data_IF_636489279225
#
_entry.id   IF_636489279225
#
_cell.length_a   1.000
_cell.length_b   1.000
_cell.length_c   1.000
_cell.angle_alpha   90.00
_cell.angle_beta   90.00
_cell.angle_gamma   90.00
#
_symmetry.space_group_name_H-M   'P 1'
#
loop_
_entity.id
_entity.type
_entity.pdbx_description
1 polymer ?
#
# COMPACT_ATOMS: atom_id res chain seq x y z
N UNK A 1 11.32 -8.02 -1.37
CA UNK A 1 12.33 -6.85 -1.03
C UNK A 1 11.64 -5.56 -1.20
N UNK A 2 11.76 -5.34 0.16
CA UNK A 2 11.16 -3.77 0.37
C UNK A 2 11.97 -2.70 0.23
N UNK A 3 12.00 -1.26 -0.27
CA UNK A 3 12.50 -0.67 -0.87
C UNK A 3 13.43 0.56 0.27
N UNK A 4 13.05 0.09 1.19
CA UNK A 4 13.58 1.25 2.70
C UNK A 4 13.32 0.64 4.17
N UNK A 5 14.25 0.63 4.92
CA UNK A 5 13.76 0.26 6.20
C UNK A 5 12.71 0.81 7.10
N UNK A 6 12.31 2.05 6.81
CA UNK A 6 10.90 2.94 6.83
C UNK A 6 9.72 2.39 6.39
N UNK A 7 9.58 1.76 5.39
CA UNK A 7 8.73 0.98 4.68
C UNK A 7 8.80 -0.32 5.51
N UNK A 8 9.70 -1.27 5.92
CA UNK A 8 10.01 -2.28 6.52
C UNK A 8 9.10 -2.03 7.95
N UNK A 9 9.90 -1.02 8.95
CA UNK A 9 9.28 -1.11 10.50
C UNK A 9 7.68 -0.08 9.96
N UNK A 10 7.00 0.26 9.21
CA UNK A 10 5.66 0.52 9.07
C UNK A 10 4.85 -0.61 8.40
N UNK A 11 5.47 -1.52 7.70
CA UNK A 11 4.12 -2.77 7.63
C UNK A 11 4.47 -3.40 8.94
N UNK A 12 5.38 -3.65 9.77
CA UNK A 12 5.24 -4.38 10.60
C UNK A 12 4.62 -3.85 12.19
N UNK A 13 4.47 -2.54 11.98
CA UNK A 13 3.49 -1.73 12.57
C UNK A 13 2.04 -1.54 12.55
N UNK A 14 1.73 -2.52 11.52
CA UNK A 14 0.75 -2.65 10.59
C UNK A 14 -0.31 -1.09 10.06
N UNK A 15 0.86 -0.58 10.39
CA UNK A 15 0.57 1.23 9.50
C UNK A 15 0.47 0.88 8.08
N UNK A 16 0.79 0.36 6.91
CA UNK A 16 0.95 0.09 6.12
C UNK A 16 1.01 -1.77 5.39
N UNK A 17 -0.19 -1.83 4.92
CA UNK A 17 -0.52 -3.67 4.42
C UNK A 17 -0.25 -3.69 2.88
N UNK A 18 0.06 -5.04 2.38
CA UNK A 18 0.41 -5.52 1.10
C UNK A 18 -0.62 -6.35 1.50
N UNK A 19 -1.73 -6.16 0.53
CA UNK A 19 -2.85 -6.65 0.29
C UNK A 19 -3.38 -6.57 -1.79
N UNK A 20 -3.93 -7.61 -1.74
CA UNK A 20 -4.72 -7.55 -3.19
C UNK A 20 -5.82 -6.25 -2.99
N UNK A 21 -6.44 -5.63 -3.71
CA UNK A 21 -7.31 -4.74 -3.49
C UNK A 21 -8.67 -5.53 -3.06
N UNK A 22 -8.77 -6.67 -3.73
CA UNK A 22 -10.60 -7.62 -3.73
C UNK A 22 -10.18 -8.47 -2.41
N UNK A 23 -8.32 -8.27 -1.36
CA UNK A 23 -8.98 -9.16 0.06
C UNK A 23 -8.94 -8.12 0.94
N UNK A 24 -9.39 -6.93 0.56
CA UNK A 24 -9.34 -5.86 1.95
C UNK A 24 -11.13 -6.36 2.27
N UNK A 25 -11.37 -6.70 3.37
CA UNK A 25 -12.71 -6.95 3.83
C UNK A 25 -13.70 -6.22 4.84
N UNK A 26 -12.41 -5.78 5.92
CA UNK A 26 -12.44 -4.72 7.25
C UNK A 26 -12.33 -3.58 6.64
N UNK A 27 -12.78 -2.52 5.73
CA UNK A 27 -12.50 -1.55 5.73
C UNK A 27 -12.91 -0.85 4.32
N UNK A 28 -12.86 0.32 4.17
CA UNK A 28 -13.14 1.17 2.44
C UNK A 28 -11.80 1.62 1.98
N UNK A 29 -11.83 1.07 0.81
CA UNK A 29 -10.54 1.88 -0.45
C UNK A 29 -11.67 3.37 -0.38
N UNK A 30 -10.38 3.88 -0.53
CA UNK A 30 -10.80 5.41 -0.44
C UNK A 30 -9.95 6.36 -1.71
N UNK A 31 -9.34 5.59 -2.68
CA UNK A 31 -8.91 5.43 -4.47
C UNK A 31 -9.04 4.49 -4.81
N UNK A 32 -8.87 4.64 -6.57
CA UNK A 32 -9.05 3.62 -7.22
C UNK A 32 -7.70 3.25 -7.87
N UNK A 33 -6.75 3.29 -7.10
CA UNK A 33 -5.19 2.81 -7.22
C UNK A 33 -5.38 1.25 -7.42
N UNK A 34 -4.75 1.13 -9.01
CA UNK A 34 -4.05 -0.48 -8.96
C UNK A 34 -2.61 -0.94 -8.34
N UNK A 35 -2.96 -1.43 -6.80
CA UNK A 35 -1.90 -1.17 -5.87
C UNK A 35 -1.43 -2.46 -5.07
N UNK A 36 -0.68 -2.96 -4.70
CA UNK A 36 -0.76 -4.36 -4.07
C UNK A 36 -0.49 -3.42 -1.79
N UNK A 37 -0.35 -2.01 -2.10
CA UNK A 37 -0.03 -1.37 -1.35
C UNK A 37 -0.51 -0.32 -0.75
N UNK A 38 -1.08 -0.18 0.97
CA UNK A 38 -1.95 0.23 1.47
C UNK A 38 -1.54 1.31 2.54
N UNK A 39 -1.94 2.51 2.71
CA UNK A 39 -2.14 2.85 4.10
C UNK A 39 -3.17 2.43 4.67
N UNK A 40 -3.32 2.31 6.10
CA UNK A 40 -4.22 1.53 6.65
C UNK A 40 -4.56 2.89 8.28
N UNK A 41 -5.65 3.21 7.72
CA UNK A 41 -6.04 4.03 8.99
C UNK A 41 -7.35 4.25 9.58
N UNK A 42 -7.82 4.71 10.88
CA UNK A 42 -9.14 4.06 11.52
C UNK A 42 -8.70 3.57 13.10
N UNK A 43 -10.04 3.88 13.54
CA UNK A 43 -9.99 3.40 15.15
C UNK A 43 -10.92 1.96 15.43
N UNK A 44 -9.98 1.18 16.53
CA UNK A 44 -10.14 0.28 16.91
C UNK A 44 -11.85 -0.02 17.15
N UNK A 45 -12.68 -1.04 16.34
CA UNK A 45 -14.06 -1.25 16.44
C UNK A 45 -14.59 -0.26 15.59
N UNK A 46 -14.20 -0.19 14.59
CA UNK A 46 -14.52 0.81 13.30
C UNK A 46 -14.18 0.39 12.02
N UNK A 47 -14.41 0.45 11.20
CA UNK A 47 -14.12 0.20 9.35
C UNK A 47 -12.66 0.94 9.36
N UNK A 48 -11.73 0.04 8.74
CA UNK A 48 -10.58 0.73 8.45
C UNK A 48 -10.47 1.33 7.12
N UNK A 49 -10.07 2.69 7.00
CA UNK A 49 -9.65 2.93 5.83
C UNK A 49 -8.20 2.59 5.08
N UNK A 50 -8.11 2.57 3.83
CA UNK A 50 -7.25 1.81 2.85
C UNK A 50 -7.04 2.78 2.03
N UNK A 51 -5.90 3.93 2.07
CA UNK A 51 -5.49 4.59 1.00
C UNK A 51 -4.22 4.01 -0.03
N UNK A 52 -4.41 3.18 -1.14
CA UNK A 52 -3.58 2.77 -2.07
C UNK A 52 -2.38 3.85 -2.48
N UNK A 53 -1.23 3.19 -2.54
CA UNK A 53 -0.26 4.06 -3.06
C UNK A 53 1.18 3.10 -4.25
N UNK A 54 1.68 4.13 -4.79
CA UNK A 54 2.55 3.30 -5.81
C UNK A 54 3.73 3.49 -5.45
N UNK A 55 4.46 4.74 -5.13
CA UNK A 55 5.11 4.75 -4.43
C UNK A 55 5.44 4.50 -3.03
N UNK A 56 6.73 4.62 -2.55
CA UNK A 56 7.16 4.45 -1.02
C UNK A 56 7.29 6.00 -0.02
N UNK A 57 5.93 6.15 0.60
CA UNK A 57 5.80 7.36 0.83
C UNK A 57 7.05 7.89 1.86
N UNK A 58 8.52 7.17 2.27
CA UNK A 58 9.95 7.21 2.91
C UNK A 58 10.88 7.20 1.70
N UNK A 59 10.87 6.88 0.67
CA UNK A 59 11.75 6.87 -0.39
C UNK A 59 11.64 7.07 -1.47
N UNK A 60 10.33 7.29 -1.42
CA UNK A 60 10.00 7.74 -3.25
C UNK A 60 10.22 6.41 -4.28
N UNK A 61 10.76 5.29 -4.06
CA UNK A 61 11.06 4.49 -4.86
C UNK A 61 9.63 3.74 -5.36
N UNK A 62 9.26 3.09 -6.71
CA UNK A 62 8.45 2.64 -7.04
C UNK A 62 8.36 1.21 -6.35
N UNK A 63 7.08 1.16 -5.99
CA UNK A 63 6.64 -0.29 -5.22
C UNK A 63 5.94 -1.26 -5.93
N UNK A 64 5.22 -0.82 -6.86
CA UNK A 64 4.26 -1.85 -7.50
C UNK A 64 4.71 -2.54 -8.90
N UNK A 65 4.84 -3.86 -8.78
CA UNK A 65 5.10 -4.74 -9.76
C UNK A 65 4.70 -4.22 -10.93
N UNK A 66 3.30 -4.13 -10.94
CA UNK A 66 2.38 -3.32 -12.06
C UNK A 66 3.01 -1.74 -12.57
N UNK A 67 3.60 -0.83 -11.58
CA UNK A 67 4.69 -0.29 -12.55
C UNK A 67 5.71 -0.21 -12.91
N UNK A 68 6.02 -1.16 -12.12
CA UNK A 68 7.75 -1.32 -12.93
C UNK A 68 7.33 -2.01 -14.25
N UNK A 69 6.62 -3.13 -14.36
CA UNK A 69 5.92 -3.10 -15.64
C UNK A 69 4.98 -2.51 -16.95
N UNK A 70 4.74 -0.95 -15.93
CA UNK A 70 4.17 -0.52 -17.32
C UNK A 70 5.56 0.80 -17.39
N UNK A 71 6.28 0.92 -16.49
CA UNK A 71 7.26 1.72 -17.68
C UNK A 71 8.35 1.15 -18.36
N UNK A 72 8.42 -0.60 -18.22
CA UNK A 72 9.19 -1.13 -18.85
C UNK A 72 8.92 -1.29 -20.33
N UNK A 73 7.42 -1.13 -20.62
CA UNK A 73 6.44 -0.81 -21.65
C UNK A 73 6.99 0.73 -22.43
N UNK A 74 7.17 1.38 -21.97
CA UNK A 74 7.48 2.66 -22.74
C UNK A 74 8.75 2.44 -23.36
#
# INVERSE_FOLDING_TARGET
MYCCDELIKAMDLEMIVKKEPHQIRDGRLRNELNTEYFLKSGQDGGPYNYLGFNYCPFCGKALSRGLWAAEKKK
#
